data_IF_235410556074
#
_entry.id   IF_235410556074
#
_cell.length_a   1.000
_cell.length_b   1.000
_cell.length_c   1.000
_cell.angle_alpha   90.00
_cell.angle_beta   90.00
_cell.angle_gamma   90.00
#
_symmetry.space_group_name_H-M   'P 1'
#
loop_
_entity.id
_entity.type
_entity.pdbx_description
1 polymer ?
#
# COMPACT_ATOMS: atom_id res chain seq x y z
N UNK A 1 -12.24 -5.91 6.51
CA UNK A 1 -11.80 -6.93 7.39
C UNK A 1 -12.26 -8.39 7.14
N UNK A 2 -13.94 -8.19 7.06
CA UNK A 2 -14.45 -9.48 7.13
C UNK A 2 -14.06 -10.12 6.00
N UNK A 3 -14.34 -9.49 4.69
CA UNK A 3 -14.07 -10.10 3.49
C UNK A 3 -12.50 -10.54 3.27
N UNK A 4 -11.93 -10.10 3.84
CA UNK A 4 -10.28 -10.20 3.71
C UNK A 4 -10.16 -11.64 4.87
N UNK A 5 -10.95 -11.55 5.63
CA UNK A 5 -10.89 -12.58 6.72
C UNK A 5 -11.28 -14.34 6.22
N UNK A 6 -12.37 -13.55 5.14
CA UNK A 6 -13.15 -14.92 4.78
C UNK A 6 -12.08 -15.39 3.31
N UNK A 7 -11.73 -14.39 2.91
CA UNK A 7 -10.26 -14.97 1.61
C UNK A 7 -9.17 -15.73 1.80
N UNK A 8 -9.12 -15.24 3.01
CA UNK A 8 -7.34 -15.42 3.93
C UNK A 8 -8.00 -17.18 4.32
N UNK A 9 -9.12 -17.15 4.91
CA UNK A 9 -9.85 -18.43 5.44
C UNK A 9 -9.93 -20.08 4.65
N UNK A 10 -10.11 -19.21 3.22
CA UNK A 10 -10.25 -20.06 2.07
C UNK A 10 -8.91 -20.30 1.70
N UNK A 11 -7.87 -19.37 1.65
CA UNK A 11 -6.22 -19.50 1.45
C UNK A 11 -6.09 -19.01 0.67
N UNK A 12 -6.85 -17.69 0.00
CA UNK A 12 -6.42 -16.81 -0.87
C UNK A 12 -5.43 -15.95 -0.24
N UNK A 13 -4.40 -14.65 -0.81
CA UNK A 13 -3.71 -13.79 0.22
C UNK A 13 -4.35 -13.02 -0.71
N UNK A 14 -4.20 -11.26 -0.45
CA UNK A 14 -5.10 -10.18 -0.34
C UNK A 14 -4.47 -8.73 -0.29
N UNK A 15 -4.95 -7.84 -1.37
CA UNK A 15 -3.62 -6.85 -0.88
C UNK A 15 -4.95 -5.45 -1.63
N UNK A 16 -4.64 -4.31 -0.84
CA UNK A 16 -4.89 -3.30 -0.26
C UNK A 16 -4.49 -2.13 -0.39
N UNK A 17 -5.32 -1.18 -1.08
CA UNK A 17 -4.32 0.33 -1.15
C UNK A 17 -4.90 1.02 -0.37
N UNK A 18 -4.27 1.58 1.35
CA UNK A 18 -4.66 2.02 1.93
C UNK A 18 -4.86 3.36 1.77
N UNK A 19 -4.61 4.14 0.54
CA UNK A 19 -4.99 5.70 0.09
C UNK A 19 -5.61 6.55 -0.09
N UNK A 20 -6.71 5.64 0.63
CA UNK A 20 -8.00 6.07 0.85
C UNK A 20 -8.43 6.90 1.93
N UNK A 21 -7.40 6.05 2.78
CA UNK A 21 -7.63 6.75 4.68
C UNK A 21 -7.19 7.94 5.11
N UNK A 22 -7.78 8.15 6.04
CA UNK A 22 -7.60 10.04 6.43
C UNK A 22 -6.49 9.92 7.31
N UNK A 23 -5.51 10.74 6.33
CA UNK A 23 -4.24 10.82 7.74
C UNK A 23 -4.39 10.83 8.80
N UNK A 24 -3.00 10.76 9.48
CA UNK A 24 -2.89 10.89 10.65
C UNK A 24 -2.84 12.09 11.68
N UNK A 25 -3.84 12.77 12.22
CA UNK A 25 -4.05 13.46 12.70
C UNK A 25 -5.11 14.52 11.99
N UNK A 26 -5.81 14.33 10.96
CA UNK A 26 -7.05 14.76 10.60
C UNK A 26 -8.21 14.66 11.13
N UNK A 27 -8.77 15.75 11.00
CA UNK A 27 -10.11 15.93 12.10
C UNK A 27 -10.96 14.90 11.26
N UNK A 28 -11.79 14.16 12.25
CA UNK A 28 -12.82 13.61 12.02
C UNK A 28 -13.95 14.32 12.13
N UNK A 29 -14.63 15.02 11.75
CA UNK A 29 -16.09 16.06 11.43
C UNK A 29 -16.93 15.20 12.57
N UNK A 30 -17.03 13.92 12.11
CA UNK A 30 -18.18 13.22 12.70
C UNK A 30 -18.68 13.15 14.06
N UNK A 31 -17.02 12.85 14.82
CA UNK A 31 -16.54 12.92 16.51
C UNK A 31 -16.07 13.61 16.68
N UNK A 32 -15.88 14.52 15.99
CA UNK A 32 -14.67 15.46 16.79
C UNK A 32 -13.32 15.06 17.17
N UNK A 33 -12.67 14.19 16.28
CA UNK A 33 -11.21 13.25 16.84
C UNK A 33 -10.31 13.57 15.86
N UNK A 34 -9.32 13.14 16.22
CA UNK A 34 -8.39 13.18 14.93
C UNK A 34 -7.85 11.91 14.49
N UNK A 35 -7.90 11.59 13.41
CA UNK A 35 -7.61 10.37 12.53
C UNK A 35 -6.84 9.91 13.06
N UNK A 36 -6.05 8.49 13.05
CA UNK A 36 -4.89 7.46 13.46
C UNK A 36 -4.46 7.17 12.66
N UNK A 37 -4.64 7.37 11.05
CA UNK A 37 -4.07 6.98 10.25
C UNK A 37 -3.92 5.66 9.54
N UNK A 38 -3.67 5.48 7.98
CA UNK A 38 -3.77 4.01 7.69
C UNK A 38 -2.55 3.22 8.21
N UNK A 39 -1.73 3.47 8.43
CA UNK A 39 -0.69 2.61 9.15
C UNK A 39 -1.27 1.78 10.27
N UNK A 40 -1.49 2.76 11.18
CA UNK A 40 -2.75 2.26 11.96
C UNK A 40 -3.71 1.08 12.10
N UNK A 41 -4.22 1.49 11.42
CA UNK A 41 -5.63 0.74 10.46
C UNK A 41 -5.01 -0.71 10.15
N UNK A 42 -3.22 -0.70 9.31
CA UNK A 42 -3.27 -1.79 9.24
C UNK A 42 -2.78 -2.83 10.22
N UNK A 43 -2.55 -2.34 11.44
CA UNK A 43 -2.35 -3.04 12.80
C UNK A 43 -3.52 -4.09 12.88
N UNK A 44 -5.00 -3.73 12.34
CA UNK A 44 -6.02 -3.66 12.89
C UNK A 44 -6.34 -5.70 11.61
N UNK A 45 -5.47 -5.32 10.29
CA UNK A 45 -5.87 -6.51 9.61
C UNK A 45 -4.71 -7.18 9.68
N UNK A 46 -3.34 -6.76 10.27
CA UNK A 46 -2.11 -7.20 10.87
C UNK A 46 -2.57 -8.77 12.24
N UNK A 47 -3.14 -8.15 13.32
CA UNK A 47 -3.68 -8.79 14.06
C UNK A 47 -4.99 -9.72 13.44
N UNK A 48 -5.86 -9.48 12.70
CA UNK A 48 -7.00 -10.43 12.28
C UNK A 48 -6.35 -11.77 11.04
N UNK A 49 -5.06 -11.48 10.49
CA UNK A 49 -4.49 -12.02 9.25
C UNK A 49 -3.69 -13.03 10.44
N UNK A 50 -3.06 -13.09 11.56
CA UNK A 50 -2.16 -13.53 12.84
C UNK A 50 -2.95 -14.34 13.55
N UNK A 51 -4.23 -14.08 13.37
CA UNK A 51 -5.82 -15.05 14.37
C UNK A 51 -6.30 -16.12 13.11
N UNK A 52 -6.75 -15.51 12.15
CA UNK A 52 -7.38 -16.56 11.09
C UNK A 52 -6.26 -17.55 10.46
N UNK A 53 -6.02 -18.46 11.20
CA UNK A 53 -4.98 -19.47 10.04
C UNK A 53 -6.13 -20.49 8.92
N UNK A 54 -5.65 -19.96 7.75
CA UNK A 54 -6.28 -20.60 6.72
C UNK A 54 -6.25 -22.16 6.89
N UNK A 55 -7.64 -23.07 6.42
CA UNK A 55 -7.80 -24.83 6.11
C UNK A 55 -6.70 -25.15 5.84
N UNK A 56 -5.41 -25.62 6.75
CA UNK A 56 -4.37 -26.77 6.10
C UNK A 56 -3.43 -26.07 6.05
N UNK A 57 -2.96 -25.14 7.28
CA UNK A 57 -1.52 -24.67 7.90
C UNK A 57 -0.93 -23.23 6.35
N UNK A 58 -1.43 -23.06 6.04
CA UNK A 58 -1.11 -21.82 5.01
C UNK A 58 -1.26 -20.57 6.17
N UNK A 59 -0.18 -19.55 6.35
CA UNK A 59 -0.11 -18.36 6.89
C UNK A 59 -0.86 -17.54 5.97
N UNK A 60 -1.94 -16.73 6.01
CA UNK A 60 -2.21 -16.03 5.27
C UNK A 60 -1.11 -14.69 5.08
N UNK A 61 -1.40 -13.98 3.91
CA UNK A 61 -0.22 -13.08 3.33
C UNK A 61 -1.01 -11.56 2.99
N UNK A 62 -0.62 -10.58 2.62
CA UNK A 62 -1.42 -9.26 2.12
C UNK A 62 -0.43 -8.75 1.75
N UNK A 63 -0.70 -8.01 0.97
CA UNK A 63 0.43 -6.99 0.41
C UNK A 63 -0.51 -5.28 0.79
N UNK A 64 0.00 -4.12 1.09
CA UNK A 64 -0.41 -3.01 1.66
C UNK A 64 0.42 -2.15 0.53
N UNK A 65 -0.47 -1.16 0.16
CA UNK A 65 0.00 0.14 -0.91
C UNK A 65 -0.69 1.22 -0.55
N UNK A 66 0.66 2.47 -0.95
CA UNK A 66 0.26 3.17 0.04
C UNK A 66 0.84 4.49 -1.15
N UNK A 67 -0.01 5.57 -1.49
CA UNK A 67 0.73 6.52 -2.69
C UNK A 67 1.54 7.49 -1.96
N UNK A 68 2.41 7.62 -3.39
CA UNK A 68 3.87 8.18 -3.11
C UNK A 68 3.37 9.73 -2.62
N UNK A 69 2.03 10.35 -2.92
CA UNK A 69 1.95 11.29 -2.51
C UNK A 69 0.81 11.70 -1.18
N UNK A 70 0.56 10.43 -0.58
CA UNK A 70 -0.23 10.54 0.72
C UNK A 70 0.54 11.42 1.52
N UNK A 71 -0.16 12.08 2.68
CA UNK A 71 0.66 12.90 3.94
C UNK A 71 1.35 11.60 5.36
N UNK A 72 0.55 10.38 5.16
CA UNK A 72 1.20 9.60 6.07
C UNK A 72 2.52 8.44 5.52
N UNK A 73 2.79 9.14 3.86
CA UNK A 73 3.97 7.64 3.16
C UNK A 73 5.14 7.90 4.21
N UNK A 74 5.65 8.78 4.83
CA UNK A 74 6.93 8.55 5.41
C UNK A 74 6.86 7.81 6.81
N UNK A 75 5.85 7.14 7.26
CA UNK A 75 5.67 6.54 8.18
C UNK A 75 5.00 5.68 7.91
N UNK A 76 4.25 4.98 6.78
CA UNK A 76 4.50 3.91 6.25
C UNK A 76 5.86 3.59 5.28
N UNK A 77 6.93 4.26 4.77
CA UNK A 77 7.86 3.51 4.52
C UNK A 77 8.89 3.37 5.57
N UNK A 78 8.39 3.91 6.93
CA UNK A 78 9.14 3.46 8.09
C UNK A 78 8.79 2.17 8.84
N UNK A 79 7.40 1.63 8.53
CA UNK A 79 6.59 0.87 9.12
C UNK A 79 7.44 -0.63 9.49
N UNK A 80 8.14 -0.67 8.71
CA UNK A 80 8.98 -2.32 8.83
C UNK A 80 10.51 -2.06 9.44
N UNK A 81 11.31 -0.84 10.13
CA UNK A 81 11.71 -0.65 10.89
C UNK A 81 11.61 -1.27 12.21
N UNK A 82 10.33 -1.64 12.47
CA UNK A 82 10.39 -2.74 13.10
C UNK A 82 9.84 -4.13 12.87
N UNK A 83 11.03 -4.99 13.23
CA UNK A 83 10.87 -6.40 12.50
C UNK A 83 9.50 -7.69 13.33
N UNK A 84 8.99 -6.74 14.45
CA UNK A 84 7.56 -7.01 14.70
C UNK A 84 6.28 -6.36 14.27
N UNK A 85 6.29 -5.52 13.40
CA UNK A 85 5.45 -4.83 13.26
C UNK A 85 4.81 -5.52 11.93
N UNK A 86 3.63 -5.54 11.65
CA UNK A 86 3.20 -5.91 10.36
C UNK A 86 3.43 -7.06 9.44
N UNK A 87 4.11 -7.76 10.24
CA UNK A 87 4.72 -9.23 9.86
C UNK A 87 4.07 -10.08 9.11
N UNK A 88 2.25 -9.74 8.23
CA UNK A 88 2.04 -10.46 7.68
C UNK A 88 1.54 -10.12 6.24
N UNK A 89 1.76 -8.27 6.52
CA UNK A 89 2.02 -7.59 5.28
C UNK A 89 3.31 -8.00 4.86
N UNK A 90 3.53 -7.34 2.93
CA UNK A 90 4.51 -6.93 2.42
C UNK A 90 3.49 -5.32 2.25
N UNK A 91 4.55 -4.25 1.89
CA UNK A 91 4.62 -3.24 2.53
C UNK A 91 5.09 -2.96 0.52
N UNK A 92 4.10 -1.82 -0.31
CA UNK A 92 4.37 -1.12 -1.59
C UNK A 92 4.18 0.15 -1.49
N UNK A 93 4.98 1.12 -2.45
CA UNK A 93 4.30 2.32 -2.72
C UNK A 93 4.43 2.38 -3.77
N UNK A 94 3.26 2.88 -4.08
CA UNK A 94 2.88 3.73 -5.68
C UNK A 94 3.15 4.70 -5.91
N UNK A 95 4.20 4.85 -6.82
CA UNK A 95 4.94 5.96 -7.70
C UNK A 95 4.42 6.10 -8.74
N UNK A 96 3.86 7.45 -9.17
CA UNK A 96 3.63 7.91 -10.36
C UNK A 96 4.91 8.74 -11.12
N UNK A 97 4.79 8.32 -12.78
CA UNK A 97 5.59 9.35 -13.26
C UNK A 97 5.87 10.91 -12.85
N UNK A 98 4.79 11.51 -12.67
CA UNK A 98 5.18 12.61 -12.34
C UNK A 98 6.44 12.82 -10.48
N UNK A 99 5.95 11.91 -9.99
CA UNK A 99 6.91 11.85 -8.67
C UNK A 99 7.87 11.81 -9.02
N UNK A 100 8.56 10.57 -10.30
CA UNK A 100 9.76 10.54 -10.91
C UNK A 100 10.58 11.44 -11.65
N UNK A 101 9.52 12.16 -12.15
CA UNK A 101 9.53 13.24 -12.75
C UNK A 101 10.84 14.40 -11.58
N UNK A 102 9.51 14.50 -10.59
CA UNK A 102 10.04 15.41 -9.56
C UNK A 102 11.50 14.91 -8.70
N UNK A 103 11.84 14.17 -8.49
CA UNK A 103 12.96 13.50 -8.15
C UNK A 103 13.63 13.62 -8.99
N UNK A 104 13.55 13.16 -10.08
CA UNK A 104 14.93 13.41 -11.03
C UNK A 104 15.12 14.85 -11.37
N UNK A 105 14.71 15.73 -11.28
CA UNK A 105 14.77 17.14 -11.44
C UNK A 105 14.98 18.06 -10.45
N UNK A 106 14.67 17.15 -9.17
CA UNK A 106 14.68 18.01 -7.70
C UNK A 106 13.80 18.98 -7.08
N UNK A 107 12.95 18.48 -7.66
CA UNK A 107 11.57 19.78 -7.87
C UNK A 107 11.20 19.11 -5.93
N UNK A 108 10.08 19.92 -5.38
CA UNK A 108 9.42 20.02 -4.43
C UNK A 108 7.94 18.68 -4.40
N UNK A 109 7.73 18.46 -3.44
CA UNK A 109 6.79 17.30 -3.85
C UNK A 109 5.60 17.23 -2.82
N UNK A 110 4.30 17.70 -3.22
CA UNK A 110 3.14 17.89 -2.94
C UNK A 110 2.36 16.62 -1.75
N UNK A 111 2.45 16.37 -0.87
CA UNK A 111 1.65 15.38 -0.17
C UNK A 111 0.63 15.82 0.00
N UNK A 112 -0.83 15.16 -0.34
CA UNK A 112 -2.39 15.14 -0.69
C UNK A 112 -3.43 14.58 -0.27
N UNK A 113 -4.38 15.00 0.42
CA UNK A 113 -5.17 14.19 0.60
C UNK A 113 -6.85 14.96 0.47
N UNK A 114 -7.12 14.13 -0.60
CA UNK A 114 -8.45 14.79 -1.35
C UNK A 114 -7.65 16.24 -2.32
N UNK A 115 -8.39 17.46 -2.67
CA UNK A 115 -7.71 18.61 -3.04
C UNK A 115 -6.87 19.57 -2.18
N UNK A 116 -6.59 18.67 -1.01
CA UNK A 116 -6.11 19.58 -0.07
C UNK A 116 -4.60 19.18 -0.43
N UNK A 117 -3.65 20.07 -0.44
CA UNK A 117 -1.71 20.19 0.45
C UNK A 117 -1.95 19.99 1.67
N UNK A 118 -1.08 19.44 2.36
CA UNK A 118 -1.19 18.88 4.07
C UNK A 118 0.34 19.29 4.27
N UNK A 119 1.01 18.85 3.33
CA UNK A 119 2.79 19.17 3.43
C UNK A 119 2.95 19.14 2.15
N UNK A 120 4.43 19.67 1.80
CA UNK A 120 5.41 19.96 0.81
C UNK A 120 6.80 19.41 1.49
N UNK A 121 7.30 18.63 0.99
CA UNK A 121 9.08 17.74 0.98
C UNK A 121 9.50 17.53 -0.35
N UNK A 122 10.62 17.46 0.07
CA UNK A 122 11.55 17.24 -1.69
C UNK A 122 11.09 16.25 -1.69
N UNK A 123 11.20 15.86 -3.53
CA UNK A 123 11.12 14.49 -3.98
C UNK A 123 12.05 13.61 -4.36
N UNK A 124 13.09 13.99 -3.77
CA UNK A 124 14.33 13.42 -3.90
C UNK A 124 14.57 12.98 -2.37
N UNK A 125 14.51 13.53 -1.50
CA UNK A 125 14.57 12.78 -0.23
C UNK A 125 13.88 11.49 0.55
N UNK A 126 12.29 11.95 -0.66
CA UNK A 126 11.30 10.83 0.05
C UNK A 126 11.82 9.79 -0.91
N UNK A 127 12.50 9.83 -2.16
CA UNK A 127 13.21 8.62 -2.80
C UNK A 127 14.15 8.36 -2.36
N UNK A 128 15.34 8.49 -1.42
CA UNK A 128 15.90 8.47 -0.99
C UNK A 128 15.63 7.44 0.36
N UNK A 129 14.85 7.92 1.21
CA UNK A 129 14.02 6.87 2.04
C UNK A 129 13.74 6.01 2.00
N UNK A 130 13.08 6.23 0.97
CA UNK A 130 12.31 4.46 0.25
C UNK A 130 13.08 3.73 -0.27
N UNK A 131 14.61 3.81 -0.99
CA UNK A 131 15.70 3.04 -1.23
C UNK A 131 16.43 2.60 -0.09
N UNK A 132 16.26 3.87 0.69
CA UNK A 132 17.36 2.95 2.27
C UNK A 132 16.37 1.75 2.80
N UNK A 133 15.26 2.51 2.85
CA UNK A 133 14.31 1.19 3.87
C UNK A 133 14.27 0.10 2.72
N UNK A 134 14.40 0.13 1.52
CA UNK A 134 14.01 -1.32 0.91
C UNK A 134 15.86 -1.64 0.83
N UNK A 135 16.87 -1.30 0.86
CA UNK A 135 18.05 -1.64 1.28
C UNK A 135 18.34 -2.32 2.96
N UNK A 136 17.80 -2.33 3.83
CA UNK A 136 17.81 -2.56 5.29
C UNK A 136 17.17 -3.11 5.41
N UNK A 137 15.62 -2.91 4.99
CA UNK A 137 14.31 -3.99 5.32
C UNK A 137 13.99 -4.85 4.74
N UNK A 138 14.43 -4.67 2.96
CA UNK A 138 13.89 -5.61 1.84
C UNK A 138 12.05 -4.70 1.40
N UNK A 139 11.77 -3.66 2.10
CA UNK A 139 10.51 -2.81 1.98
C UNK A 139 11.07 -1.55 2.43
N UNK A 140 10.09 -1.12 1.58
CA UNK A 140 8.77 -1.49 0.64
C UNK A 140 9.12 -1.76 -0.51
N UNK A 141 8.48 -2.00 -1.45
CA UNK A 141 8.23 -2.28 -2.83
C UNK A 141 8.48 -0.87 -3.29
N UNK A 142 8.58 -0.99 -4.79
CA UNK A 142 8.03 -0.21 -5.59
C UNK A 142 7.00 -0.24 -6.57
N UNK A 143 5.97 0.15 -6.84
CA UNK A 143 5.06 -0.35 -7.81
C UNK A 143 4.87 1.13 -8.90
N UNK A 144 5.03 0.93 -10.24
CA UNK A 144 4.84 2.35 -11.20
C UNK A 144 3.53 2.40 -12.01
N UNK A 145 2.37 2.97 -11.01
CA UNK A 145 1.18 2.39 -11.03
C UNK A 145 0.70 3.30 -12.18
N UNK A 146 1.48 4.40 -12.53
CA UNK A 146 1.22 4.96 -14.06
C UNK A 146 1.25 4.07 -15.08
N UNK A 147 2.42 3.30 -15.00
CA UNK A 147 2.77 2.50 -16.14
C UNK A 147 1.35 1.12 -15.84
N UNK A 148 1.53 0.64 -15.13
CA UNK A 148 0.60 -0.70 -15.13
C UNK A 148 -1.09 0.09 -15.55
N UNK A 149 -1.21 0.92 -15.05
CA UNK A 149 -2.55 1.49 -15.50
C UNK A 149 -2.75 2.03 -17.15
N UNK A 150 -1.47 2.53 -17.76
CA UNK A 150 -1.59 2.65 -19.05
C UNK A 150 -1.47 1.24 -19.93
N UNK A 151 -0.86 0.28 -19.36
CA UNK A 151 -0.50 -1.04 -20.16
C UNK A 151 -1.71 -1.84 -19.57
N UNK A 152 -3.11 -1.54 -19.10
CA UNK A 152 -4.23 -2.16 -18.80
C UNK A 152 -5.04 -2.23 -19.51
N UNK A 153 -5.32 -3.73 -20.31
CA UNK A 153 -6.03 -3.88 -21.63
C UNK A 153 -7.56 -3.40 -21.13
N UNK A 154 -7.98 -3.37 -19.72
CA UNK A 154 -9.54 -3.44 -19.11
C UNK A 154 -9.47 -1.51 -18.71
N UNK A 155 -8.37 -0.52 -18.88
CA UNK A 155 -8.32 0.65 -18.37
C UNK A 155 -9.81 1.57 -18.80
N UNK A 156 -10.41 1.03 -19.98
CA UNK A 156 -11.76 1.76 -20.11
C UNK A 156 -12.70 1.86 -18.97
N UNK A 157 -12.76 0.69 -18.29
CA UNK A 157 -13.77 0.32 -16.72
C UNK A 157 -13.11 0.10 -15.67
N UNK A 158 -12.08 -0.23 -15.41
CA UNK A 158 -10.97 -0.75 -14.37
C UNK A 158 -9.94 0.34 -13.98
N UNK A 159 -9.25 0.97 -13.00
CA UNK A 159 -8.37 1.08 -12.30
C UNK A 159 -8.03 -0.05 -11.07
N UNK A 160 -6.61 0.08 -11.58
CA UNK A 160 -5.18 -0.97 -10.45
C UNK A 160 -5.14 -0.18 -9.95
N UNK A 161 -5.35 -0.43 -8.13
CA UNK A 161 -4.25 0.53 -7.08
C UNK A 161 -3.78 -0.76 -6.14
N UNK A 162 -3.91 -2.31 -6.86
CA UNK A 162 -2.90 -2.95 -5.65
C UNK A 162 -2.70 -3.90 -6.12
N UNK A 163 -2.02 -4.91 -5.65
CA UNK A 163 -1.77 -6.11 -6.13
C UNK A 163 -1.83 -7.47 -5.26
N UNK A 164 -1.99 -8.69 -5.25
CA UNK A 164 -1.23 -9.81 -4.87
C UNK A 164 -0.59 -9.85 -3.75
N UNK A 165 -0.22 -10.57 -2.48
CA UNK A 165 0.55 -10.21 -1.65
C UNK A 165 2.13 -10.01 -2.03
N UNK A 166 2.68 -10.94 -2.87
CA UNK A 166 3.91 -10.93 -3.47
C UNK A 166 3.97 -9.67 -4.91
N UNK A 167 3.27 -9.10 -4.83
CA UNK A 167 3.57 -7.83 -5.95
C UNK A 167 3.62 -8.34 -7.55
N UNK A 168 3.20 -9.30 -7.90
CA UNK A 168 3.55 -10.04 -8.96
C UNK A 168 2.12 -10.16 -10.31
N UNK A 169 1.43 -9.80 -9.55
CA UNK A 169 -0.01 -9.77 -10.35
C UNK A 169 -0.95 -8.32 -9.63
N UNK A 170 -0.96 -7.14 -10.64
CA UNK A 170 -1.71 -5.96 -10.66
C UNK A 170 -3.02 -6.00 -10.57
N UNK A 171 -3.89 -5.90 -9.68
CA UNK A 171 -5.69 -6.62 -9.99
C UNK A 171 -6.40 -4.95 -9.55
N UNK A 172 -6.90 -4.77 -9.85
CA UNK A 172 -8.43 -4.08 -9.54
C UNK A 172 -9.14 -4.07 -8.41
N UNK A 173 -9.95 -3.34 -7.89
CA UNK A 173 -10.42 -3.73 -6.83
C UNK A 173 -11.91 -4.78 -6.95
N UNK A 174 -11.73 -5.93 -6.12
CA UNK A 174 -12.64 -7.06 -6.37
C UNK A 174 -11.59 -7.90 -7.55
N UNK A 175 -11.11 -7.50 -7.85
CA UNK A 175 -9.82 -8.27 -8.78
C UNK A 175 -9.56 -9.81 -8.50
N UNK A 176 -9.51 -10.99 -8.75
CA UNK A 176 -9.02 -12.09 -8.20
C UNK A 176 -8.11 -12.65 -9.60
N UNK A 177 -6.81 -12.77 -9.07
CA UNK A 177 -5.93 -13.83 -9.99
C UNK A 177 -6.05 -15.86 -9.53
N UNK A 178 -5.92 -16.42 -10.47
CA UNK A 178 -6.09 -17.90 -10.44
C UNK A 178 -4.69 -18.54 -10.87
N UNK A 179 -3.90 -18.79 -10.16
CA UNK A 179 -2.36 -19.58 -10.95
C UNK A 179 -2.40 -20.90 -11.16
N UNK A 180 -1.74 -21.00 -12.34
CA UNK A 180 -1.49 -22.46 -13.01
C UNK A 180 -0.09 -22.48 -13.68
N UNK A 181 0.37 -23.70 -13.56
CA UNK A 181 1.28 -23.91 -14.17
C UNK A 181 1.17 -25.26 -15.32
N UNK A 182 1.68 -24.96 -16.58
CA UNK A 182 1.99 -26.36 -16.92
C UNK A 182 3.20 -27.07 -17.13
N UNK A 183 3.36 -28.35 -17.07
CA UNK A 183 4.57 -28.67 -17.19
C UNK A 183 5.04 -29.33 -19.10
#
# INVERSE_FOLDING_TARGET
>A
VKEAALTMQQGGGIGHDFSTLRPKGALVKSIGADASGPVSFMDVWDAMCRTIMSAGARRGAMMATLRCDHPDIEEFVAAKADPQRLRNFNLSVLVTDAFIRAVREDRPWDLVFGERIVRTIRARDLWERIMRATYEFAEPGVIFIDRINDENNLAYCEEIHATNPCGEQPLPPYGACLLGSIN
#
